data_IF_212188541527
#
_entry.id   IF_212188541527
#
_cell.length_a   1.000
_cell.length_b   1.000
_cell.length_c   1.000
_cell.angle_alpha   90.00
_cell.angle_beta   90.00
_cell.angle_gamma   90.00
#
_symmetry.space_group_name_H-M   'P 1'
#
loop_
_entity.id
_entity.type
_entity.pdbx_description
1 polymer ?
#
# COMPACT_ATOMS: atom_id res chain seq x y z
N UNK A 1 -14.89 -10.91 -3.67
CA UNK A 1 -13.99 -10.94 -4.14
C UNK A 1 -13.04 -10.26 -3.74
N UNK A 2 -13.00 -9.03 -2.80
CA UNK A 2 -11.91 -8.30 -1.87
C UNK A 2 -11.02 -9.14 -0.86
N UNK A 3 -12.01 -10.29 -0.32
CA UNK A 3 -11.26 -11.83 0.87
C UNK A 3 -10.23 -12.15 -0.36
N UNK A 4 -10.45 -12.47 -1.17
CA UNK A 4 -9.38 -13.84 -1.76
C UNK A 4 -8.56 -12.48 -1.94
N UNK A 5 -7.73 -11.24 -2.28
CA UNK A 5 -7.26 -10.27 -2.46
C UNK A 5 -6.49 -9.95 -1.21
N UNK A 6 -7.14 -9.98 -0.15
CA UNK A 6 -6.74 -9.91 1.11
C UNK A 6 -5.90 -11.18 1.32
N UNK A 7 -6.73 -12.09 1.56
CA UNK A 7 -5.81 -13.52 1.35
C UNK A 7 -4.39 -13.56 0.63
N UNK A 8 -5.00 -13.29 -0.10
CA UNK A 8 -3.84 -13.30 -1.40
C UNK A 8 -2.29 -12.37 -0.96
N UNK A 9 -2.64 -11.19 -0.65
CA UNK A 9 -1.59 -10.31 -0.28
C UNK A 9 -1.17 -10.90 0.97
N UNK A 10 -2.15 -11.16 2.28
CA UNK A 10 -1.33 -11.96 3.23
C UNK A 10 -0.57 -13.19 3.20
N UNK A 11 -0.80 -14.16 2.25
CA UNK A 11 0.33 -15.04 1.98
C UNK A 11 1.48 -14.77 1.20
N UNK A 12 1.93 -13.53 0.42
CA UNK A 12 3.00 -12.89 -0.27
C UNK A 12 3.62 -11.57 0.56
N UNK A 13 3.02 -11.60 1.52
CA UNK A 13 3.52 -10.13 2.67
C UNK A 13 3.83 -9.08 2.00
N UNK A 14 2.31 -8.97 1.15
CA UNK A 14 2.12 -7.68 0.54
C UNK A 14 1.55 -6.89 2.12
N UNK A 15 1.88 -5.80 2.04
CA UNK A 15 1.49 -5.02 3.13
C UNK A 15 0.09 -4.66 2.56
N UNK A 16 -0.91 -4.21 3.45
CA UNK A 16 -2.40 -4.13 3.51
C UNK A 16 -2.31 -2.75 3.95
N UNK A 17 -2.99 -1.76 3.90
CA UNK A 17 -3.93 -0.84 4.85
C UNK A 17 -4.68 -0.58 4.58
N UNK A 18 -5.85 0.02 5.35
CA UNK A 18 -7.47 -0.17 5.24
C UNK A 18 -7.77 1.59 5.19
N UNK A 19 -7.97 1.99 4.10
CA UNK A 19 -8.75 3.11 3.94
C UNK A 19 -10.33 3.51 3.72
N UNK A 20 -11.38 3.44 3.82
CA UNK A 20 -12.56 3.49 3.18
C UNK A 20 -12.87 4.48 2.14
N UNK A 21 -12.25 5.53 2.43
CA UNK A 21 -12.79 6.75 1.87
C UNK A 21 -11.61 6.49 -0.04
N UNK A 22 -10.28 6.33 0.50
CA UNK A 22 -9.78 6.22 -0.39
C UNK A 22 -9.81 5.27 -1.42
N UNK A 23 -10.54 3.97 -0.64
CA UNK A 23 -10.25 2.16 -1.75
C UNK A 23 -11.95 3.27 -2.65
N UNK A 24 -12.94 3.65 -2.12
CA UNK A 24 -14.14 4.35 -2.72
C UNK A 24 -13.26 5.11 -4.31
N UNK A 25 -12.56 6.08 -3.55
CA UNK A 25 -11.94 7.25 -4.94
C UNK A 25 -11.34 6.27 -5.56
N UNK A 26 -10.61 5.23 -5.23
CA UNK A 26 -9.77 4.27 -5.97
C UNK A 26 -10.45 3.65 -6.73
N UNK A 27 -11.48 2.90 -6.43
CA UNK A 27 -12.39 2.12 -7.49
C UNK A 27 -12.97 2.37 -8.41
N UNK A 28 -12.95 4.05 -9.00
CA UNK A 28 -14.05 4.61 -9.56
C UNK A 28 -12.65 4.66 -11.20
N UNK A 29 -11.47 4.08 -10.58
CA UNK A 29 -10.26 4.13 -12.03
C UNK A 29 -10.38 2.53 -12.47
N UNK A 30 -10.69 2.58 -13.93
CA UNK A 30 -10.35 1.10 -14.15
C UNK A 30 -8.76 0.57 -14.57
N UNK A 31 -8.92 -0.56 -14.39
CA UNK A 31 -7.23 -1.23 -14.60
C UNK A 31 -6.43 -0.43 -15.97
N UNK A 32 -5.54 0.16 -15.85
CA UNK A 32 -4.86 0.73 -17.48
C UNK A 32 -5.12 2.02 -17.21
N UNK A 33 -6.08 3.01 -16.52
CA UNK A 33 -5.83 3.81 -16.60
C UNK A 33 -5.32 4.51 -16.05
N UNK A 34 -4.69 5.87 -16.25
CA UNK A 34 -3.53 6.94 -15.91
C UNK A 34 -5.01 7.84 -14.31
N UNK A 35 -3.79 7.66 -13.48
CA UNK A 35 -4.22 8.24 -12.45
C UNK A 35 -4.49 9.61 -12.61
N UNK A 36 -6.40 10.35 -12.45
CA UNK A 36 -6.50 11.57 -12.49
C UNK A 36 -5.52 12.61 -11.23
N UNK A 37 -5.21 13.95 -11.71
CA UNK A 37 -4.53 14.55 -11.33
C UNK A 37 -4.89 15.00 -9.74
N UNK A 38 -6.31 15.34 -9.62
CA UNK A 38 -7.15 15.19 -8.50
C UNK A 38 -6.74 14.01 -7.52
N UNK A 39 -6.47 13.08 -7.99
CA UNK A 39 -6.08 11.71 -6.62
C UNK A 39 -4.37 12.03 -6.57
N UNK A 40 -3.59 12.94 -7.27
CA UNK A 40 -1.63 12.84 -7.43
C UNK A 40 -1.53 12.85 -5.60
N UNK A 41 -2.26 13.94 -4.71
CA UNK A 41 -1.77 14.10 -3.61
C UNK A 41 -1.97 12.72 -2.51
N UNK A 42 -3.30 12.28 -2.86
CA UNK A 42 -3.39 11.20 -2.31
C UNK A 42 -2.59 10.02 -2.50
N UNK A 43 -2.41 9.49 -3.88
CA UNK A 43 -1.55 9.02 -4.41
C UNK A 43 -0.04 8.95 -3.85
N UNK A 44 0.44 10.01 -3.39
CA UNK A 44 1.80 10.65 -3.07
C UNK A 44 1.80 9.98 -1.87
N UNK A 45 0.64 10.86 -0.69
CA UNK A 45 0.53 10.52 -0.04
C UNK A 45 1.11 8.63 0.71
N UNK A 46 0.31 7.53 -0.24
CA UNK A 46 0.35 6.00 -0.19
C UNK A 46 1.94 5.77 -0.43
N UNK A 47 3.02 6.60 -1.26
CA UNK A 47 4.05 5.91 -1.79
C UNK A 47 4.86 6.42 -0.67
N UNK A 48 4.54 7.69 -0.24
CA UNK A 48 5.44 7.85 1.08
C UNK A 48 5.37 7.06 1.74
N UNK A 49 4.05 6.59 2.73
CA UNK A 49 3.64 5.80 3.37
C UNK A 49 4.42 4.22 3.18
N UNK A 50 4.72 3.93 2.04
CA UNK A 50 4.99 2.61 1.53
C UNK A 50 6.81 2.73 1.91
N UNK A 51 7.05 3.80 1.40
CA UNK A 51 8.33 3.52 1.78
C UNK A 51 9.01 3.93 2.76
N UNK A 52 8.15 5.03 3.74
CA UNK A 52 8.47 4.84 5.19
C UNK A 52 8.40 3.22 6.18
N UNK A 53 7.18 2.22 5.83
CA UNK A 53 7.21 0.82 6.29
C UNK A 53 8.42 0.65 5.93
N UNK A 54 8.78 0.50 4.53
CA UNK A 54 9.75 -0.25 3.57
C UNK A 54 11.50 0.12 4.63
N UNK A 55 11.71 1.16 4.66
CA UNK A 55 12.59 1.61 5.86
C UNK A 55 12.27 1.33 7.28
N UNK A 56 11.47 1.35 7.72
CA UNK A 56 11.11 1.11 9.23
C UNK A 56 11.60 -0.87 9.26
N UNK A 57 10.76 -1.69 8.58
CA UNK A 57 11.22 -3.32 7.96
C UNK A 57 12.73 -3.31 7.61
N UNK A 58 13.15 -2.87 6.99
CA UNK A 58 14.77 -2.76 7.03
C UNK A 58 15.70 -2.47 8.08
N UNK A 59 15.21 -1.60 8.96
CA UNK A 59 15.83 -0.88 10.18
C UNK A 59 15.95 -2.29 11.22
N UNK A 60 14.24 -2.58 11.57
CA UNK A 60 14.06 -3.90 11.79
C UNK A 60 15.09 -5.17 11.75
N UNK A 61 14.75 -5.58 10.39
CA UNK A 61 15.91 -6.92 9.56
C UNK A 61 17.09 -6.08 10.21
N UNK A 62 18.06 -5.40 10.34
CA UNK A 62 18.94 -4.91 10.88
C UNK A 62 19.05 -5.37 12.48
N UNK A 63 18.49 -4.74 12.73
CA UNK A 63 18.84 -4.94 14.50
C UNK A 63 18.82 -6.15 14.78
N UNK A 64 17.86 -6.96 14.24
CA UNK A 64 17.75 -8.58 14.34
C UNK A 64 19.10 -9.14 13.90
N UNK A 65 19.79 -8.76 12.80
CA UNK A 65 21.12 -9.27 12.94
C UNK A 65 22.27 -9.33 13.70
N UNK A 66 21.88 -8.48 14.45
CA UNK A 66 23.06 -7.23 15.49
C UNK A 66 22.51 -8.17 17.05
N UNK A 67 21.35 -8.74 17.18
CA UNK A 67 20.73 -9.34 18.31
C UNK A 67 21.14 -11.20 18.21
#
# INVERSE_FOLDING_TARGET
MAEKIIAKAKENDVPFYKDNKLAETLSKLEIGDAIPPELYEVVAEILVFVDDMDKMKAKLQQADMLS
#
